data_IF_119980100494
#
_entry.id   IF_119980100494
#
_cell.length_a   1.000
_cell.length_b   1.000
_cell.length_c   1.000
_cell.angle_alpha   90.00
_cell.angle_beta   90.00
_cell.angle_gamma   90.00
#
_symmetry.space_group_name_H-M   'P 1'
#
loop_
_entity.id
_entity.type
_entity.pdbx_description
1 polymer ?
#
# COMPACT_ATOMS: atom_id res chain seq x y z
N UNK A 1 23.68 -16.06 -12.95
CA UNK A 1 22.43 -15.13 -13.21
C UNK A 1 22.36 -14.37 -14.29
N UNK A 2 21.71 -15.12 -14.94
CA UNK A 2 21.03 -14.33 -16.25
C UNK A 2 20.47 -13.12 -16.33
N UNK A 3 20.48 -11.75 -17.41
CA UNK A 3 19.83 -10.59 -16.90
C UNK A 3 18.41 -10.87 -17.83
N UNK A 4 17.59 -10.68 -17.41
CA UNK A 4 16.33 -10.90 -17.74
C UNK A 4 15.72 -9.64 -19.26
N UNK A 5 16.65 -8.37 -19.34
CA UNK A 5 16.49 -7.36 -20.21
C UNK A 5 14.59 -6.81 -19.50
N UNK A 6 14.72 -6.91 -18.54
CA UNK A 6 13.02 -6.76 -18.38
C UNK A 6 13.30 -5.98 -16.87
N UNK A 7 12.55 -4.73 -16.69
CA UNK A 7 12.50 -3.96 -15.55
C UNK A 7 12.04 -4.95 -14.27
N UNK A 8 12.25 -4.23 -12.99
CA UNK A 8 11.42 -5.16 -12.06
C UNK A 8 10.24 -4.77 -12.25
N UNK A 9 9.27 -5.63 -11.95
CA UNK A 9 8.13 -5.79 -11.98
C UNK A 9 7.33 -6.20 -11.10
N UNK A 10 6.02 -6.40 -11.72
CA UNK A 10 5.20 -7.11 -11.25
C UNK A 10 3.85 -8.09 -12.07
N UNK A 11 3.66 -9.24 -12.11
CA UNK A 11 2.26 -9.25 -13.01
C UNK A 11 1.28 -8.77 -12.29
N UNK A 12 0.02 -8.24 -13.09
CA UNK A 12 -1.09 -7.47 -12.40
C UNK A 12 -2.23 -8.06 -13.42
N UNK A 13 -3.33 -7.68 -13.27
CA UNK A 13 -4.79 -8.21 -13.73
C UNK A 13 -5.56 -8.34 -12.96
N UNK A 14 -7.28 -8.55 -13.22
CA UNK A 14 -8.36 -8.31 -12.49
C UNK A 14 -8.42 -9.96 -11.89
N UNK A 15 -7.96 -10.55 -12.00
CA UNK A 15 -8.09 -12.08 -11.27
C UNK A 15 -6.88 -11.95 -9.90
N UNK A 16 -6.04 -11.02 -9.74
CA UNK A 16 -5.71 -10.34 -8.55
C UNK A 16 -6.73 -10.20 -7.30
N UNK A 17 -7.69 -9.94 -7.68
CA UNK A 17 -8.82 -9.56 -6.64
C UNK A 17 -9.06 -10.58 -5.57
N UNK A 18 -9.54 -10.55 -4.47
CA UNK A 18 -9.54 -11.90 -4.00
C UNK A 18 -9.01 -12.63 -3.70
N UNK A 19 -7.49 -12.33 -3.80
CA UNK A 19 -6.40 -13.10 -3.84
C UNK A 19 -5.35 -12.79 -2.57
N UNK A 20 -4.55 -13.59 -1.96
CA UNK A 20 -3.03 -12.89 -1.21
C UNK A 20 -1.80 -13.80 -2.09
N UNK A 21 -0.99 -12.22 -1.84
CA UNK A 21 -0.37 -13.01 -2.78
C UNK A 21 1.10 -11.98 -2.19
N UNK A 22 2.54 -12.79 -2.61
CA UNK A 22 3.65 -12.36 -2.12
C UNK A 22 3.87 -10.96 -2.52
N UNK A 23 5.40 -10.10 -1.91
CA UNK A 23 6.13 -9.43 -2.95
C UNK A 23 6.27 -9.64 -4.52
N UNK A 24 6.53 -10.07 -4.97
CA UNK A 24 6.35 -10.79 -6.17
C UNK A 24 5.11 -10.85 -7.24
N UNK A 25 4.23 -10.96 -6.52
CA UNK A 25 2.96 -11.37 -6.96
C UNK A 25 2.35 -12.72 -7.12
N UNK A 26 3.14 -13.79 -6.59
CA UNK A 26 2.90 -14.87 -6.55
C UNK A 26 2.02 -15.50 -5.93
N UNK A 27 0.98 -16.34 -5.87
CA UNK A 27 -0.44 -16.64 -4.68
C UNK A 27 0.59 -17.32 -3.84
N UNK A 28 0.01 -16.90 -2.72
CA UNK A 28 0.06 -18.00 -1.41
C UNK A 28 -1.29 -18.20 -0.37
N UNK A 29 -2.30 -17.99 -1.38
CA UNK A 29 -3.53 -18.64 -0.52
C UNK A 29 -4.30 -19.92 -1.33
N UNK A 30 -3.07 -20.31 -1.63
CA UNK A 30 -3.20 -21.78 -1.91
C UNK A 30 -4.43 -22.65 -3.15
N UNK A 31 -4.65 -21.26 -3.83
CA UNK A 31 -6.37 -21.21 -4.60
C UNK A 31 -5.25 -21.74 -5.99
N UNK A 32 -3.93 -21.76 -6.27
CA UNK A 32 -3.33 -22.03 -7.25
C UNK A 32 -2.71 -20.60 -7.80
N UNK A 33 -2.21 -20.51 -9.63
CA UNK A 33 -1.78 -19.89 -10.23
C UNK A 33 -2.54 -18.95 -10.82
N UNK A 34 -2.50 -17.23 -10.47
CA UNK A 34 -2.89 -15.96 -11.20
C UNK A 34 -2.70 -16.04 -12.49
N UNK A 35 -3.63 -16.05 -13.23
CA UNK A 35 -3.80 -15.44 -14.56
C UNK A 35 -3.50 -13.59 -14.84
N UNK A 36 -1.84 -13.87 -15.33
CA UNK A 36 -2.10 -12.22 -15.42
C UNK A 36 -2.61 -11.55 -16.49
N UNK A 37 -2.63 -10.50 -17.03
CA UNK A 37 -3.55 -9.81 -17.40
C UNK A 37 -2.24 -9.08 -18.98
N UNK A 38 -1.33 -8.23 -17.53
CA UNK A 38 0.00 -7.58 -18.40
C UNK A 38 1.05 -7.90 -17.32
N UNK A 39 1.80 -6.92 -17.13
CA UNK A 39 3.08 -6.75 -16.30
C UNK A 39 3.45 -5.34 -15.72
N UNK A 40 3.13 -4.96 -14.87
CA UNK A 40 4.03 -3.20 -14.65
C UNK A 40 5.10 -3.04 -13.32
N UNK A 41 6.26 -2.19 -13.76
CA UNK A 41 6.97 -2.09 -13.50
C UNK A 41 6.49 -1.59 -11.74
N UNK A 42 7.72 -2.09 -10.67
CA UNK A 42 7.00 -1.66 -9.63
C UNK A 42 7.69 -0.43 -9.48
N UNK A 43 8.90 0.18 -10.01
CA UNK A 43 9.02 1.77 -9.38
C UNK A 43 8.55 2.64 -10.96
N UNK A 44 7.73 3.10 -10.75
CA UNK A 44 6.94 4.61 -12.17
C UNK A 44 6.99 5.92 -11.60
N UNK A 45 7.34 6.56 -12.19
CA UNK A 45 7.00 7.91 -12.06
C UNK A 45 5.43 8.16 -11.93
N UNK A 46 5.22 9.21 -10.54
CA UNK A 46 4.14 9.51 -10.25
C UNK A 46 3.49 10.52 -11.74
N UNK A 47 2.22 10.07 -11.54
CA UNK A 47 1.00 11.21 -12.64
C UNK A 47 1.91 12.73 -12.80
N UNK A 48 2.29 13.11 -13.65
CA UNK A 48 2.38 14.55 -13.96
C UNK A 48 1.16 15.27 -12.92
N UNK A 49 1.13 17.00 -13.15
CA UNK A 49 0.21 17.45 -12.98
C UNK A 49 -0.89 17.64 -13.48
N UNK A 50 -0.50 17.66 -14.70
CA UNK A 50 -1.66 18.18 -16.15
C UNK A 50 -2.43 16.55 -16.03
N UNK A 51 -2.12 15.48 -15.84
CA UNK A 51 -2.96 14.25 -15.56
C UNK A 51 -3.51 14.32 -14.41
N UNK A 52 -3.44 14.94 -13.41
CA UNK A 52 -4.07 15.29 -11.92
C UNK A 52 -5.83 15.87 -12.09
N UNK A 53 -6.46 15.50 -11.63
CA UNK A 53 -8.07 16.13 -11.48
C UNK A 53 -8.18 16.58 -9.82
N UNK A 54 -8.31 17.99 -9.23
CA UNK A 54 -9.02 17.58 -8.10
C UNK A 54 -9.70 16.61 -7.11
N UNK A 55 -9.40 16.28 -6.10
CA UNK A 55 -10.26 15.53 -5.02
C UNK A 55 -11.47 16.42 -4.89
N UNK A 56 -12.99 15.45 -5.50
CA UNK A 56 -13.77 16.28 -5.17
C UNK A 56 -15.16 15.40 -4.59
N UNK A 57 -14.79 14.01 -4.60
CA UNK A 57 -15.47 12.55 -4.11
C UNK A 57 -15.26 12.25 -3.28
N UNK A 58 -15.85 11.94 -1.83
CA UNK A 58 -15.85 12.28 -0.44
C UNK A 58 -15.44 10.18 -0.66
N UNK A 59 -14.19 9.88 0.05
CA UNK A 59 -14.45 7.83 0.11
C UNK A 59 -14.54 7.80 1.35
N UNK A 60 -16.09 7.42 1.78
CA UNK A 60 -16.84 6.65 2.89
C UNK A 60 -15.87 5.52 3.88
N UNK A 61 -15.74 6.63 4.83
CA UNK A 61 -14.59 5.14 5.84
C UNK A 61 -15.66 4.46 6.66
N UNK A 62 -17.15 4.88 7.29
CA UNK A 62 -17.78 4.28 7.73
C UNK A 62 -17.55 4.76 9.27
N UNK A 63 -16.30 5.46 9.31
CA UNK A 63 -16.23 5.80 11.23
C UNK A 63 -16.63 7.41 10.58
N UNK A 64 -17.76 7.48 11.59
CA UNK A 64 -18.80 8.84 12.08
C UNK A 64 -17.89 10.24 12.16
N UNK A 65 -16.61 9.93 12.83
CA UNK A 65 -15.66 11.01 13.52
C UNK A 65 -14.81 11.71 12.35
N UNK A 66 -14.42 10.70 11.11
CA UNK A 66 -14.11 10.81 9.93
C UNK A 66 -14.58 11.47 8.76
N UNK A 67 -15.77 10.98 8.59
CA UNK A 67 -16.66 10.92 7.67
C UNK A 67 -17.22 12.77 7.16
N UNK A 68 -17.53 13.02 8.78
CA UNK A 68 -18.41 14.16 9.31
C UNK A 68 -17.53 15.53 9.42
N UNK A 69 -16.30 15.44 9.92
CA UNK A 69 -15.24 16.23 10.66
C UNK A 69 -13.56 16.31 9.55
N UNK A 70 -13.33 14.80 9.01
CA UNK A 70 -12.04 15.01 7.87
C UNK A 70 -12.40 14.49 6.87
N UNK A 71 -13.75 13.98 6.51
CA UNK A 71 -13.76 13.70 5.34
C UNK A 71 -12.54 13.39 4.06
N UNK A 72 -11.86 11.68 4.12
CA UNK A 72 -11.50 11.34 2.68
C UNK A 72 -11.63 12.29 1.65
N UNK A 73 -10.80 11.75 0.54
CA UNK A 73 -11.52 12.37 -0.71
C UNK A 73 -10.74 10.83 -1.50
N UNK A 74 -11.36 10.62 -2.64
CA UNK A 74 -11.08 9.38 -3.57
C UNK A 74 -9.92 10.41 -4.65
N UNK A 75 -8.39 9.64 -4.20
CA UNK A 75 -7.45 10.24 -4.80
C UNK A 75 -6.39 11.16 -3.58
N UNK A 76 -6.73 10.94 -2.42
CA UNK A 76 -6.25 11.04 -1.85
C UNK A 76 -5.13 10.51 -0.77
N UNK A 77 -4.29 11.33 0.35
CA UNK A 77 -3.55 10.73 0.79
C UNK A 77 -3.51 10.54 2.51
N UNK A 78 -3.86 10.22 3.51
CA UNK A 78 -4.61 10.39 5.01
C UNK A 78 -3.39 9.55 5.71
N UNK A 79 -2.89 9.91 6.59
CA UNK A 79 -2.20 9.06 7.26
C UNK A 79 -2.50 8.80 8.72
N UNK A 80 -2.16 7.54 9.33
CA UNK A 80 -2.89 6.90 10.29
C UNK A 80 -1.84 6.79 11.49
N UNK A 81 -1.34 7.76 12.38
CA UNK A 81 -0.18 7.58 13.23
C UNK A 81 -0.58 7.55 14.38
N UNK A 82 0.27 6.62 15.21
CA UNK A 82 -0.42 6.36 16.78
C UNK A 82 0.87 5.13 17.13
N UNK A 83 0.81 5.27 18.61
CA UNK A 83 1.52 3.77 18.96
C UNK A 83 1.06 2.59 19.15
N UNK A 84 1.92 1.61 19.22
CA UNK A 84 1.51 0.46 19.65
C UNK A 84 -0.10 -0.11 19.86
N UNK A 85 -0.76 -0.76 19.35
CA UNK A 85 -1.76 -1.37 19.92
C UNK A 85 -2.92 -0.43 20.37
N UNK A 86 -2.93 1.13 19.03
CA UNK A 86 -3.67 2.06 19.50
C UNK A 86 -5.17 2.20 18.30
N UNK A 87 -5.36 0.80 17.84
CA UNK A 87 -6.37 0.08 16.90
C UNK A 87 -6.05 0.88 15.56
N UNK A 88 -4.69 1.60 14.90
CA UNK A 88 -4.59 1.76 13.68
C UNK A 88 -4.96 0.91 12.94
N UNK A 89 -4.87 -0.25 12.65
CA UNK A 89 -5.15 -1.37 11.91
C UNK A 89 -6.59 -1.56 11.61
N UNK A 90 -7.13 -1.14 12.90
CA UNK A 90 -8.99 -1.28 12.93
C UNK A 90 -9.49 -0.63 12.32
N UNK A 91 -8.71 0.86 12.30
CA UNK A 91 -9.22 2.07 11.29
C UNK A 91 -9.29 1.64 10.01
N UNK A 92 -8.00 1.11 9.70
CA UNK A 92 -7.97 0.74 8.16
C UNK A 92 -8.86 -0.24 7.43
N UNK A 93 -9.10 -1.24 8.46
CA UNK A 93 -10.14 -2.34 8.53
C UNK A 93 -11.34 -2.18 8.29
N UNK A 94 -11.92 -0.96 9.27
CA UNK A 94 -13.20 -0.69 9.08
C UNK A 94 -13.41 0.12 7.80
N UNK A 95 -12.65 1.28 7.33
CA UNK A 95 -12.42 2.26 5.84
C UNK A 95 -12.61 1.03 4.76
N UNK A 96 -12.01 -0.40 4.64
CA UNK A 96 -11.92 -1.59 3.96
C UNK A 96 -13.39 -2.04 4.25
N UNK A 97 -13.64 -2.43 4.78
CA UNK A 97 -15.35 -3.21 5.12
C UNK A 97 -16.27 -2.36 4.70
N UNK A 98 -16.24 -1.14 4.89
CA UNK A 98 -17.19 -0.05 4.58
C UNK A 98 -17.30 0.37 3.14
N UNK A 99 -16.40 -0.29 2.08
CA UNK A 99 -16.33 -0.11 0.35
C UNK A 99 -16.99 -1.13 -0.31
N UNK A 100 -17.76 -2.26 0.82
CA UNK A 100 -18.87 -3.15 -0.03
C UNK A 100 -19.89 -2.35 -0.48
N UNK A 101 -20.04 -3.07 -1.61
CA UNK A 101 -20.77 -2.11 -2.85
C UNK A 101 -20.55 -0.76 -3.19
N UNK A 102 -19.87 -0.09 -3.42
CA UNK A 102 -18.98 1.12 -2.88
C UNK A 102 -18.20 1.35 -4.72
N UNK A 103 -18.09 0.27 -5.35
CA UNK A 103 -17.49 0.33 -7.01
C UNK A 103 -15.70 0.60 -6.33
N UNK A 104 -15.37 -0.02 -5.04
CA UNK A 104 -13.65 0.57 -4.95
C UNK A 104 -13.31 -0.91 -4.42
N UNK A 105 -11.75 -0.77 -5.46
CA UNK A 105 -11.18 -2.08 -5.25
C UNK A 105 -10.31 -1.50 -3.91
N UNK A 106 -10.19 -2.81 -2.88
CA UNK A 106 -9.29 -2.26 -1.56
C UNK A 106 -7.74 -3.19 -2.18
N UNK A 107 -6.60 -2.65 -1.57
CA UNK A 107 -5.55 -3.40 -1.34
C UNK A 107 -4.86 -3.02 -0.08
N UNK A 108 -4.62 -4.30 0.73
CA UNK A 108 -4.12 -4.07 1.73
C UNK A 108 -2.55 -4.89 1.68
N UNK A 109 -1.72 -3.93 2.23
CA UNK A 109 -0.41 -4.21 2.41
C UNK A 109 0.30 -4.47 3.86
N UNK A 110 0.58 -5.72 4.09
CA UNK A 110 0.96 -6.32 4.98
C UNK A 110 2.81 -6.20 5.15
N UNK A 111 3.26 -5.15 5.81
CA UNK A 111 4.99 -5.35 5.53
C UNK A 111 5.45 -5.77 6.48
N UNK A 112 6.34 -6.53 6.97
CA UNK A 112 7.05 -6.99 8.15
C UNK A 112 5.73 -7.62 9.46
N UNK A 113 4.75 -7.98 9.14
CA UNK A 113 3.93 -8.43 10.60
C UNK A 113 4.18 -9.75 10.36
N UNK A 114 3.51 -10.08 11.75
CA UNK A 114 3.44 -11.49 12.11
C UNK A 114 2.51 -12.52 11.14
N UNK A 115 2.91 -13.16 10.45
CA UNK A 115 1.74 -14.32 9.60
C UNK A 115 0.36 -14.90 10.60
N UNK A 116 0.85 -14.78 11.49
CA UNK A 116 -0.75 -15.39 12.51
C UNK A 116 -1.45 -14.06 12.33
N UNK A 117 -0.79 -12.41 12.77
CA UNK A 117 -1.77 -11.25 12.07
C UNK A 117 -2.46 -11.39 11.18
N UNK A 118 -1.44 -11.53 9.75
CA UNK A 118 -1.90 -11.65 8.80
C UNK A 118 -3.15 -12.39 8.67
N UNK A 119 -2.56 -13.55 8.98
CA UNK A 119 -4.29 -14.87 8.83
C UNK A 119 -5.22 -14.17 9.66
N UNK A 120 -5.33 -13.79 10.97
CA UNK A 120 -6.40 -12.98 11.52
C UNK A 120 -6.96 -12.02 10.61
N UNK A 121 -6.43 -11.62 10.20
CA UNK A 121 -7.05 -10.23 9.37
C UNK A 121 -7.66 -11.14 7.94
N UNK A 122 -6.83 -11.77 7.49
CA UNK A 122 -7.40 -12.37 6.25
C UNK A 122 -8.91 -13.20 6.34
N UNK A 123 -8.86 -13.88 7.51
CA UNK A 123 -10.11 -14.37 8.45
C UNK A 123 -10.96 -13.47 8.36
N UNK A 124 -10.59 -12.11 8.61
CA UNK A 124 -11.97 -11.09 9.14
C UNK A 124 -12.26 -10.70 7.74
N UNK A 125 -11.24 -10.29 7.15
CA UNK A 125 -12.29 -10.35 5.45
C UNK A 125 -12.77 -10.69 4.86
N UNK A 126 -12.35 -12.52 4.81
CA UNK A 126 -13.14 -13.23 4.41
C UNK A 126 -14.68 -13.46 4.97
N UNK A 127 -14.70 -13.39 6.62
CA UNK A 127 -16.01 -13.56 7.34
C UNK A 127 -17.14 -12.52 7.03
N UNK A 128 -16.76 -10.90 6.39
CA UNK A 128 -17.37 -10.13 6.30
C UNK A 128 -17.28 -10.04 4.31
N UNK A 129 -17.41 -10.87 3.78
CA UNK A 129 -16.99 -11.15 2.41
C UNK A 129 -16.71 -9.64 1.76
N UNK A 130 -15.53 -9.15 2.32
CA UNK A 130 -14.51 -8.01 1.97
C UNK A 130 -13.72 -8.69 1.13
N UNK A 131 -13.24 -9.65 1.41
CA UNK A 131 -11.62 -10.37 0.96
C UNK A 131 -12.37 -10.74 -0.99
N UNK A 132 -13.76 -10.59 -1.36
CA UNK A 132 -14.37 -10.11 -2.80
C UNK A 132 -13.66 -9.08 -3.69
N UNK A 133 -13.63 -7.84 -3.38
CA UNK A 133 -13.29 -7.02 -3.73
C UNK A 133 -11.87 -6.23 -3.21
N UNK A 134 -10.89 -7.18 -2.33
CA UNK A 134 -9.54 -6.82 -1.44
C UNK A 134 -8.79 -8.10 -1.89
N UNK A 135 -7.39 -7.39 -2.44
CA UNK A 135 -6.25 -8.06 -2.53
C UNK A 135 -5.06 -7.84 -1.64
N UNK A 136 -4.75 -8.73 -1.09
CA UNK A 136 -3.85 -8.69 -0.03
C UNK A 136 -2.39 -8.94 -0.17
N UNK A 137 -1.34 -8.02 0.20
CA UNK A 137 0.18 -8.15 -0.27
C UNK A 137 0.42 -8.76 1.20
N UNK A 138 1.20 -9.56 1.04
CA UNK A 138 1.79 -9.81 2.63
C UNK A 138 3.18 -10.16 2.22
N UNK A 139 3.93 -9.61 3.19
CA UNK A 139 5.66 -9.66 3.24
C UNK A 139 5.51 -10.21 5.02
N UNK A 140 5.92 -11.17 5.27
CA UNK A 140 6.15 -11.41 6.82
C UNK A 140 7.31 -10.79 7.51
N UNK A 141 7.58 -10.49 8.86
CA UNK A 141 8.57 -10.12 9.53
C UNK A 141 9.65 -11.43 9.34
N UNK A 142 9.70 -12.45 9.27
CA UNK A 142 10.24 -14.05 8.84
C UNK A 142 10.98 -13.56 7.30
N UNK A 143 10.44 -12.88 6.36
CA UNK A 143 11.02 -12.53 5.35
C UNK A 143 12.43 -11.42 5.08
N UNK A 144 13.00 -11.75 3.94
CA UNK A 144 14.50 -11.34 4.01
C UNK A 144 13.82 -9.23 3.65
N UNK A 145 14.96 -8.62 3.99
CA UNK A 145 14.44 -7.04 3.68
C UNK A 145 14.19 -6.49 2.42
N UNK A 146 15.13 -7.38 1.30
CA UNK A 146 14.11 -6.44 0.02
C UNK A 146 12.74 -7.28 -0.79
N UNK A 147 12.42 -8.44 0.06
CA UNK A 147 10.92 -8.39 0.14
C UNK A 147 9.82 -7.27 0.80
N UNK A 148 10.61 -7.26 1.93
CA UNK A 148 9.67 -6.04 2.83
C UNK A 148 9.65 -4.89 1.87
N UNK A 149 11.08 -4.46 1.85
CA UNK A 149 11.48 -3.19 0.87
C UNK A 149 10.27 -2.82 -0.53
N UNK A 150 10.01 -4.04 -1.55
CA UNK A 150 9.66 -4.06 -2.60
C UNK A 150 7.86 -4.28 -2.31
N UNK A 151 7.54 -5.35 -1.17
CA UNK A 151 6.07 -4.75 -1.41
C UNK A 151 4.62 -3.71 -1.65
N UNK A 152 5.43 -3.11 -0.89
CA UNK A 152 4.44 -1.39 -1.20
C UNK A 152 4.36 -1.49 -2.64
N UNK A 153 5.66 -0.99 -3.13
CA UNK A 153 5.72 -0.76 -4.63
C UNK A 153 5.11 -1.88 -5.81
N UNK A 154 5.27 -2.93 -4.96
CA UNK A 154 4.69 -4.06 -5.62
C UNK A 154 3.10 -3.89 -5.99
N UNK A 155 2.32 -3.37 -4.71
CA UNK A 155 0.83 -3.30 -4.23
C UNK A 155 0.64 -1.86 -4.64
N UNK A 156 1.21 -0.76 -5.22
CA UNK A 156 0.74 0.08 -5.88
C UNK A 156 1.02 0.47 -7.08
N UNK A 157 2.14 -0.94 -7.73
CA UNK A 157 2.21 -1.22 -9.03
C UNK A 157 0.54 -1.51 -9.69
N UNK A 158 -0.14 -3.01 -8.98
CA UNK A 158 -1.15 -3.56 -9.23
C UNK A 158 -2.49 -2.25 -9.12
N UNK A 159 -2.26 -1.01 -7.86
CA UNK A 159 -3.09 0.28 -7.88
C UNK A 159 -2.96 0.89 -9.21
N UNK A 160 -2.37 1.28 -9.21
CA UNK A 160 -1.92 1.59 -10.62
C UNK A 160 -3.06 0.73 -11.93
N UNK A 161 -2.21 -0.44 -11.58
CA UNK A 161 -3.03 -0.83 -13.19
C UNK A 161 -4.65 -0.84 -13.14
N UNK A 162 -5.44 -0.50 -11.89
CA UNK A 162 -6.77 0.00 -11.71
C UNK A 162 -7.01 0.89 -12.16
N UNK A 163 -6.58 1.75 -11.24
CA UNK A 163 -6.47 3.49 -11.90
C UNK A 163 -6.47 4.02 -13.33
N UNK A 164 -5.59 3.42 -13.83
CA UNK A 164 -5.55 3.77 -15.05
C UNK A 164 -6.71 3.02 -16.60
N UNK A 165 -7.26 2.17 -15.55
CA UNK A 165 -8.71 2.16 -15.97
C UNK A 165 -9.88 2.44 -15.52
N UNK A 166 -9.76 3.83 -15.29
CA UNK A 166 -10.43 4.41 -14.46
C UNK A 166 -11.62 4.32 -13.12
N UNK A 167 -10.82 2.79 -12.47
CA UNK A 167 -11.86 2.58 -11.17
C UNK A 167 -10.96 3.14 -10.00
N UNK A 168 -11.38 3.00 -8.14
CA UNK A 168 -11.27 4.06 -7.14
C UNK A 168 -10.48 2.96 -6.80
N UNK A 169 -9.50 2.79 -6.46
CA UNK A 169 -8.62 2.09 -5.46
C UNK A 169 -8.26 2.33 -4.09
N UNK A 170 -8.64 2.04 -2.92
CA UNK A 170 -8.32 2.08 -1.38
C UNK A 170 -6.95 0.99 -1.48
N UNK A 171 -5.48 1.83 -0.95
CA UNK A 171 -4.54 1.27 -0.43
C UNK A 171 -3.90 1.58 0.76
N UNK A 172 -3.95 0.52 1.91
CA UNK A 172 -3.76 0.86 2.99
C UNK A 172 -2.35 -0.12 2.93
N UNK A 173 -1.06 0.39 3.20
CA UNK A 173 0.10 0.33 4.24
C UNK A 173 0.11 -0.25 5.21
N UNK A 174 0.10 -0.99 5.91
CA UNK A 174 0.36 -1.60 7.37
C UNK A 174 1.88 -1.73 7.95
N UNK A 175 2.82 -1.57 8.46
CA UNK A 175 3.43 -0.37 8.50
C UNK A 175 4.44 0.44 7.79
N UNK A 176 4.14 1.29 7.26
CA UNK A 176 5.52 1.89 6.53
C UNK A 176 7.23 2.52 7.58
N UNK A 177 6.87 2.45 8.74
CA UNK A 177 7.88 2.14 9.98
C UNK A 177 8.90 0.83 9.83
N UNK A 178 7.76 0.06 9.40
CA UNK A 178 8.80 -1.56 9.04
C UNK A 178 9.55 -1.57 8.13
N UNK A 179 9.16 -0.72 6.83
CA UNK A 179 9.30 -0.74 5.60
C UNK A 179 10.82 -0.22 5.66
N UNK A 180 10.74 1.19 6.21
CA UNK A 180 12.19 2.22 6.33
C UNK A 180 13.09 1.50 7.43
N UNK A 181 12.73 0.19 8.34
CA UNK A 181 13.59 -0.29 9.00
C UNK A 181 14.30 -1.08 7.79
N UNK A 182 13.32 -2.08 7.22
CA UNK A 182 13.99 -3.11 5.83
C UNK A 182 15.17 -2.12 5.02
N UNK A 183 14.42 -0.56 4.54
CA UNK A 183 15.50 -0.21 3.92
C UNK A 183 16.68 0.27 4.26
N UNK A 184 16.68 0.64 5.85
CA UNK A 184 17.80 0.93 6.89
C UNK A 184 18.71 -0.62 6.66
N UNK A 185 18.19 -1.72 6.80
CA UNK A 185 18.89 -3.03 6.84
C UNK A 185 19.58 -2.72 5.68
N UNK A 186 19.02 -2.95 4.17
CA UNK A 186 19.17 -2.89 3.15
C UNK A 186 20.55 -1.97 3.09
N UNK A 187 20.48 -0.57 3.01
CA UNK A 187 21.34 0.13 3.41
C UNK A 187 22.57 0.14 3.82
N UNK A 188 22.62 -0.23 5.11
CA UNK A 188 23.88 -0.69 6.08
C UNK A 188 24.53 -1.91 5.15
N UNK A 189 23.72 -2.88 4.77
CA UNK A 189 24.08 -4.15 4.36
C UNK A 189 25.45 -3.77 2.76
N UNK A 190 24.34 -2.59 1.90
CA UNK A 190 25.27 -1.88 0.73
C UNK A 190 26.82 -1.02 1.24
N UNK A 191 27.25 -0.99 2.80
CA UNK A 191 28.17 -0.05 2.71
C UNK A 191 27.98 1.82 2.86
N UNK A 192 26.31 1.60 2.73
CA UNK A 192 26.02 3.59 2.62
C UNK A 192 26.36 4.19 3.95
N UNK A 193 27.20 5.05 3.88
CA UNK A 193 27.16 6.26 5.25
C UNK A 193 25.43 6.51 5.92
N UNK A 194 25.73 5.82 7.39
CA UNK A 194 24.35 5.99 8.03
C UNK A 194 24.07 7.52 8.15
N UNK A 195 22.85 7.96 8.22
CA UNK A 195 22.44 9.28 9.08
C UNK A 195 22.27 9.08 10.75
N UNK A 196 21.34 10.27 11.24
CA UNK A 196 20.45 9.77 12.79
C UNK A 196 19.57 8.50 12.07
N UNK A 197 20.10 7.91 13.86
CA UNK A 197 19.53 6.47 14.19
C UNK A 197 20.07 5.17 12.85
N UNK A 198 20.79 5.75 12.43
CA UNK A 198 21.64 4.62 10.98
C UNK A 198 20.59 4.90 9.69
N UNK A 199 19.67 5.47 9.77
CA UNK A 199 18.90 5.51 8.81
C UNK A 199 19.75 6.29 7.69
N UNK A 200 19.48 5.93 6.05
CA UNK A 200 19.80 6.38 5.01
C UNK A 200 19.66 8.05 4.72
N UNK A 201 19.92 8.96 4.33
CA UNK A 201 19.90 10.32 4.20
C UNK A 201 18.76 10.60 3.09
N UNK A 202 18.33 9.15 2.09
CA UNK A 202 17.06 9.76 1.26
C UNK A 202 16.33 8.65 1.72
N UNK A 203 15.86 8.30 3.30
CA UNK A 203 14.80 8.01 3.58
C UNK A 203 13.53 8.24 3.63
N UNK A 204 13.42 9.98 3.67
CA UNK A 204 12.38 10.95 3.01
C UNK A 204 11.96 10.35 2.16
N UNK A 205 13.12 10.36 1.02
CA UNK A 205 12.29 10.29 -0.59
C UNK A 205 11.87 8.66 -1.01
N UNK A 206 12.17 7.73 -0.29
CA UNK A 206 11.62 6.30 -0.14
C UNK A 206 9.97 6.58 -0.22
N UNK A 207 9.71 7.08 0.68
CA UNK A 207 7.97 7.35 0.95
C UNK A 207 7.59 8.38 0.29
N UNK A 208 8.23 9.48 -0.06
CA UNK A 208 7.67 10.52 -0.44
C UNK A 208 7.34 10.11 -2.01
N UNK A 209 8.51 9.39 -2.99
CA UNK A 209 7.81 8.74 -4.42
C UNK A 209 7.04 7.79 -4.29
N UNK A 210 6.31 6.95 -3.17
CA UNK A 210 5.46 5.77 -3.29
C UNK A 210 4.07 6.02 -3.19
N UNK A 211 4.12 7.19 -1.97
CA UNK A 211 3.02 8.20 -1.68
C UNK A 211 2.15 9.18 -2.85
N UNK A 212 3.33 9.93 -3.46
CA UNK A 212 3.18 10.57 -4.34
C UNK A 212 2.08 10.08 -5.66
N UNK A 213 2.51 8.68 -5.84
CA UNK A 213 1.85 7.77 -7.15
C UNK A 213 0.42 7.70 -6.70
N UNK A 214 -0.21 8.43 -5.62
CA UNK A 214 -1.80 8.19 -5.03
C UNK A 214 -2.05 9.40 -5.67
N UNK A 215 -3.41 10.02 -5.94
CA UNK A 215 -3.58 10.82 -6.78
C UNK A 215 -4.54 10.37 -7.60
N UNK A 216 -5.64 11.11 -7.86
CA UNK A 216 -6.89 11.42 -8.91
C UNK A 216 -6.31 11.62 -9.91
N UNK A 217 -6.63 10.55 -10.99
CA UNK A 217 -6.71 10.90 -12.86
C UNK A 217 -7.75 12.14 -12.79
N UNK A 218 -7.06 12.78 -14.21
CA UNK A 218 -8.09 13.55 -15.12
C UNK A 218 -8.82 12.06 -16.07
N UNK A 219 -10.20 12.82 -16.34
CA UNK A 219 -11.00 11.97 -17.31
C UNK A 219 -10.29 11.58 -18.64
N UNK A 220 -9.16 12.84 -18.62
CA UNK A 220 -8.24 12.33 -20.47
C UNK A 220 -7.38 11.08 -19.78
N UNK A 221 -6.66 10.97 -18.83
CA UNK A 221 -5.92 10.09 -18.19
C UNK A 221 -6.40 8.87 -18.09
N UNK A 222 -7.58 8.88 -17.87
CA UNK A 222 -8.36 7.34 -17.23
C UNK A 222 -9.56 7.75 -16.37
N UNK A 223 -9.36 8.79 -15.64
CA UNK A 223 -10.61 8.90 -14.65
C UNK A 223 -10.76 8.41 -13.01
N UNK A 224 -9.59 7.37 -12.59
CA UNK A 224 -9.76 6.20 -11.74
C UNK A 224 -9.36 7.40 -10.65
N UNK A 225 -8.79 6.36 -9.29
CA UNK A 225 -8.14 7.49 -8.05
C UNK A 225 -7.40 5.90 -7.41
N UNK A 226 -6.42 6.46 -6.43
CA UNK A 226 -5.45 5.68 -5.79
C UNK A 226 -5.97 6.38 -4.47
N UNK A 227 -6.27 6.10 -2.95
CA UNK A 227 -6.52 6.63 -2.23
C UNK A 227 -5.91 5.65 -0.95
N UNK A 228 -4.42 6.49 -0.39
CA UNK A 228 -3.91 6.08 0.12
C UNK A 228 -3.87 5.71 1.82
N UNK A 229 -3.57 4.69 2.27
CA UNK A 229 -3.84 5.25 3.98
C UNK A 229 -2.57 4.42 4.67
N UNK A 230 -1.61 5.55 4.18
CA UNK A 230 -0.12 4.81 5.09
C UNK A 230 -0.35 5.02 6.57
N UNK A 231 0.20 3.50 7.72
CA UNK A 231 0.18 3.92 9.04
C UNK A 231 1.46 3.85 9.33
N UNK A 232 1.62 4.40 10.62
CA UNK A 232 3.16 4.59 10.81
C UNK A 232 2.79 4.48 12.74
N UNK A 233 4.01 3.55 12.87
CA UNK A 233 4.14 3.66 14.91
C UNK A 233 4.49 4.22 15.05
N UNK A 234 4.32 5.16 16.30
CA UNK A 234 5.49 6.35 17.12
C UNK A 234 5.38 5.06 17.95
N UNK A 235 6.97 5.43 18.81
CA UNK A 235 7.57 5.21 20.08
C UNK A 235 6.58 5.59 21.13
N UNK A 236 6.53 5.58 22.33
CA UNK A 236 5.77 6.13 23.43
C UNK A 236 5.94 7.57 23.25
N UNK A 237 5.46 8.22 23.61
CA UNK A 237 5.92 9.70 23.98
C UNK A 237 7.10 10.65 22.93
N UNK A 238 7.47 9.65 21.64
CA UNK A 238 8.08 10.20 21.09
C UNK A 238 7.38 10.49 19.54
N UNK A 239 7.41 11.86 19.04
CA UNK A 239 6.65 12.14 17.47
C UNK A 239 7.44 11.72 16.77
N UNK A 240 7.00 10.77 15.72
CA UNK A 240 7.65 10.30 14.57
C UNK A 240 9.24 11.12 14.00
N UNK A 241 9.98 10.28 14.27
CA UNK A 241 11.71 11.04 13.84
C UNK A 241 11.58 11.20 12.47
N UNK A 242 11.34 10.32 11.79
CA UNK A 242 11.03 9.87 10.10
C UNK A 242 10.41 10.98 9.81
N UNK A 243 10.89 12.34 9.57
CA UNK A 243 9.72 13.16 8.48
C UNK A 243 9.07 12.50 7.35
N UNK A 244 8.23 11.87 7.17
CA UNK A 244 7.41 11.41 6.23
C UNK A 244 6.66 12.71 5.47
N UNK A 245 6.66 12.85 3.98
CA UNK A 245 5.87 14.11 3.30
C UNK A 245 4.76 13.47 3.57
N UNK A 246 4.27 14.42 4.04
CA UNK A 246 2.16 14.87 4.21
C UNK A 246 1.93 15.43 3.34
#
# INVERSE_FOLDING_TARGET
>A
MARTGKRAGIPVGEAYIGRIVDPLGAPIDGRGEIKADGYRPIEQEAPGIVERKSVSVPLETGILSIDSMFPIGRGQRELIIGDRQTGKTSIAMDAILNQKGKDVICIYVAIGQKASTVAQLVNTLRSSDALDYTTVFCSTASECAPLQYIVPYSATALAEYFMYQGKDVLIVYDDLSKHAVAYRAISLLLGRSPGREAYPGDVFYLHSRLLERSSRLSDEAGGGSITALPIIETQAGMCPRISLPM
#
